data_IF_717469380822
#
_entry.id   IF_717469380822
#
_cell.length_a   1.000
_cell.length_b   1.000
_cell.length_c   1.000
_cell.angle_alpha   90.00
_cell.angle_beta   90.00
_cell.angle_gamma   90.00
#
_symmetry.space_group_name_H-M   'P 1'
#
loop_
_entity.id
_entity.type
_entity.pdbx_description
1 polymer ?
#
# COMPACT_ATOMS: atom_id res chain seq x y z
N UNK A 1 0.53 -16.05 0.57
CA UNK A 1 1.27 -14.65 -0.67
C UNK A 1 -0.26 -13.90 -0.75
N UNK A 2 -1.50 -13.74 0.16
CA UNK A 2 -2.22 -12.61 -0.21
C UNK A 2 -2.00 -11.73 0.86
N UNK A 3 -1.33 -11.60 1.61
CA UNK A 3 -1.61 -10.77 2.96
C UNK A 3 -1.19 -9.33 2.44
N UNK A 4 -0.30 -8.90 1.20
CA UNK A 4 -0.28 -7.44 1.02
C UNK A 4 -0.91 -6.95 -0.73
N UNK A 5 -2.01 -7.71 -1.06
CA UNK A 5 -2.52 -7.29 -1.78
C UNK A 5 -3.39 -6.25 -2.29
N UNK A 6 -3.41 -5.86 -0.85
CA UNK A 6 -4.47 -4.63 -0.26
C UNK A 6 -3.67 -3.08 -0.25
N UNK A 7 -2.71 -3.70 0.44
CA UNK A 7 -1.52 -2.49 0.48
C UNK A 7 -0.70 -2.29 -0.88
N UNK A 8 -0.18 -3.21 -1.67
CA UNK A 8 -0.14 -3.18 -3.05
C UNK A 8 -0.89 -2.16 -3.58
N UNK A 9 -2.61 -2.33 -3.92
CA UNK A 9 -3.05 -1.78 -4.38
C UNK A 9 -2.91 -0.09 -4.11
N UNK A 10 -3.04 -0.04 -2.59
CA UNK A 10 -2.95 1.23 -1.98
C UNK A 10 -1.46 2.08 -2.80
N UNK A 11 -0.92 1.12 -2.84
CA UNK A 11 0.62 1.84 -3.09
C UNK A 11 0.71 2.35 -4.66
N UNK A 12 -0.10 1.19 -5.51
CA UNK A 12 -0.50 1.47 -7.12
C UNK A 12 -0.75 2.98 -7.42
N UNK A 13 -2.50 3.44 -6.20
CA UNK A 13 -3.19 3.87 -6.41
C UNK A 13 -1.88 5.51 -5.69
N UNK A 14 -0.86 5.58 -4.68
CA UNK A 14 -0.74 6.67 -4.77
C UNK A 14 0.56 7.06 -5.23
N UNK A 15 1.44 6.44 -6.29
CA UNK A 15 2.03 6.23 -7.19
C UNK A 15 1.34 6.89 -8.77
N UNK A 16 -0.07 6.67 -8.88
CA UNK A 16 -0.80 7.30 -9.62
C UNK A 16 -0.74 8.86 -9.39
N UNK A 17 -1.31 8.93 -8.40
CA UNK A 17 -1.62 10.38 -7.62
C UNK A 17 -0.34 11.22 -8.03
N UNK A 18 0.87 10.54 -7.58
CA UNK A 18 1.84 11.58 -7.52
C UNK A 18 2.28 11.26 -9.49
N UNK A 19 2.14 10.76 -9.90
CA UNK A 19 2.31 10.62 -11.75
C UNK A 19 3.87 9.80 -11.71
N UNK A 20 3.59 8.98 -11.11
CA UNK A 20 5.00 7.58 -10.98
C UNK A 20 4.66 6.36 -11.17
N UNK A 21 5.44 5.63 -11.78
CA UNK A 21 5.19 3.90 -12.03
C UNK A 21 5.46 3.22 -10.98
N UNK A 22 4.23 2.45 -10.70
CA UNK A 22 5.04 1.75 -9.57
C UNK A 22 5.26 0.09 -10.11
N UNK A 23 6.01 -0.42 -9.37
CA UNK A 23 6.44 -1.64 -9.22
C UNK A 23 5.91 -2.54 -9.42
N UNK A 24 6.44 -3.84 -9.75
CA UNK A 24 5.31 -5.22 -10.17
C UNK A 24 4.79 -5.72 -8.34
N UNK A 25 4.03 -6.46 -8.09
CA UNK A 25 3.91 -6.94 -7.17
C UNK A 25 4.86 -8.03 -6.15
N UNK A 26 5.90 -8.45 -7.29
CA UNK A 26 6.53 -9.60 -6.64
C UNK A 26 8.14 -8.36 -6.27
N UNK A 27 7.97 -7.66 -6.78
CA UNK A 27 9.73 -6.75 -6.26
C UNK A 27 8.90 -5.41 -5.27
N UNK A 28 7.29 -5.27 -4.92
CA UNK A 28 7.19 -4.78 -4.00
C UNK A 28 7.33 -5.54 -2.81
N UNK A 29 7.33 -6.80 -2.81
CA UNK A 29 6.94 -7.73 -1.61
C UNK A 29 8.54 -8.19 -1.19
N UNK A 30 8.99 -7.73 -2.15
CA UNK A 30 10.66 -8.62 -1.94
C UNK A 30 11.37 -7.71 -1.20
N UNK A 31 11.21 -5.85 -1.99
CA UNK A 31 12.20 -4.81 -1.65
C UNK A 31 11.54 -4.22 -0.55
N UNK A 32 10.26 -4.02 -0.03
CA UNK A 32 10.06 -3.46 1.23
C UNK A 32 10.44 -4.43 2.38
N UNK A 33 10.87 -3.66 3.62
CA UNK A 33 10.65 -4.34 4.42
C UNK A 33 9.32 -4.58 5.35
N UNK A 34 8.58 -5.72 6.05
CA UNK A 34 7.27 -6.34 6.23
C UNK A 34 6.83 -5.25 7.42
N UNK A 35 7.35 -4.37 8.20
CA UNK A 35 6.67 -2.95 8.60
C UNK A 35 6.12 -1.98 7.79
N UNK A 36 6.96 -1.80 6.37
CA UNK A 36 6.92 -0.81 5.42
C UNK A 36 5.53 -1.71 4.71
N UNK A 37 5.84 -3.45 4.50
CA UNK A 37 3.81 -4.18 3.96
C UNK A 37 3.30 -3.64 5.01
N UNK A 38 3.25 -3.38 5.97
CA UNK A 38 2.29 -3.43 7.07
C UNK A 38 1.56 -2.02 6.77
N UNK A 39 2.43 -0.92 6.55
CA UNK A 39 1.57 0.23 7.46
C UNK A 39 1.18 0.56 5.97
N UNK A 40 1.40 -0.06 4.57
CA UNK A 40 0.30 0.22 3.51
C UNK A 40 -1.14 -0.43 3.69
N UNK A 41 -1.05 -1.48 4.30
CA UNK A 41 -2.16 -2.77 4.47
C UNK A 41 -2.60 -1.60 6.00
N UNK A 42 -2.46 -0.94 6.91
CA UNK A 42 -2.58 -0.08 8.13
C UNK A 42 -3.44 1.27 7.97
N UNK A 43 -2.99 2.26 6.74
CA UNK A 43 -3.23 3.09 5.76
C UNK A 43 -4.82 2.98 5.69
N UNK A 44 -5.59 1.86 5.75
CA UNK A 44 -6.71 1.86 5.33
C UNK A 44 -7.68 1.91 6.29
N UNK A 45 -6.85 1.50 7.99
CA UNK A 45 -7.51 1.41 9.02
C UNK A 45 -8.00 3.14 9.67
N UNK A 46 -6.73 4.00 9.26
CA UNK A 46 -6.90 5.10 9.81
C UNK A 46 -7.09 6.48 8.68
N UNK A 47 -7.84 5.82 7.42
CA UNK A 47 -8.77 6.92 6.33
C UNK A 47 -10.07 6.35 6.40
N UNK A 48 -10.28 5.45 7.32
CA UNK A 48 -11.80 5.26 7.33
C UNK A 48 -11.81 5.80 8.29
N UNK A 49 -11.33 6.12 9.89
CA UNK A 49 -11.79 6.83 10.91
C UNK A 49 -11.55 8.43 10.44
N UNK A 50 -11.62 8.87 9.49
CA UNK A 50 -11.54 10.57 9.21
C UNK A 50 -12.47 10.83 8.02
N UNK A 51 -13.13 9.66 7.94
CA UNK A 51 -14.35 9.96 6.87
C UNK A 51 -16.07 10.27 7.71
N UNK A 52 -15.46 9.33 9.04
CA UNK A 52 -16.84 9.61 10.05
C UNK A 52 -16.84 10.38 11.05
N UNK A 53 -15.80 12.37 11.02
CA UNK A 53 -15.75 12.22 12.13
C UNK A 53 -16.12 14.16 11.48
#
# INVERSE_FOLDING_TARGET
MEHFMEGYQIYCQACENYGLESMNYHLYVKQLTEEQLYAFNEYKRDATIQEIS
#
